data_IF_801310773152
#
_entry.id   IF_801310773152
#
_cell.length_a   1.000
_cell.length_b   1.000
_cell.length_c   1.000
_cell.angle_alpha   90.00
_cell.angle_beta   90.00
_cell.angle_gamma   90.00
#
_symmetry.space_group_name_H-M   'P 1'
#
loop_
_entity.id
_entity.type
_entity.pdbx_description
1 polymer ?
#
# COMPACT_ATOMS: atom_id res chain seq x y z
N UNK A 1 -9.62 -0.58 29.28
CA UNK A 1 -10.15 0.81 28.39
C UNK A 1 -9.31 0.70 27.27
N UNK A 2 -10.65 0.58 25.75
CA UNK A 2 -9.76 -0.10 24.86
C UNK A 2 -9.62 0.93 23.93
N UNK A 3 -8.77 1.74 23.88
CA UNK A 3 -8.29 3.26 23.34
C UNK A 3 -7.05 3.22 23.43
N UNK A 4 -6.37 3.05 22.00
CA UNK A 4 -4.63 3.30 21.93
C UNK A 4 -4.69 4.73 20.80
N UNK A 5 -5.95 5.46 21.38
CA UNK A 5 -5.98 6.68 20.57
C UNK A 5 -6.46 8.38 21.84
N UNK A 6 -6.29 8.94 21.74
CA UNK A 6 -7.00 10.23 22.28
C UNK A 6 -7.55 11.13 21.37
N UNK A 7 -8.36 11.87 21.10
CA UNK A 7 -8.79 12.91 20.03
C UNK A 7 -9.36 13.98 20.64
N UNK A 8 -9.23 15.16 20.16
CA UNK A 8 -9.84 16.64 20.69
C UNK A 8 -11.24 16.97 20.58
N UNK A 9 -12.31 17.68 20.97
CA UNK A 9 -13.78 17.62 21.09
C UNK A 9 -13.71 18.55 19.61
N UNK A 10 -13.20 19.06 19.21
CA UNK A 10 -13.19 19.68 17.92
C UNK A 10 -13.82 20.97 18.17
N UNK A 11 -14.05 21.67 19.30
CA UNK A 11 -15.05 22.91 19.99
C UNK A 11 -14.67 24.00 19.23
N UNK A 12 -13.07 24.54 19.06
CA UNK A 12 -12.68 25.77 19.00
C UNK A 12 -12.46 25.92 17.59
N UNK A 13 -12.58 26.89 16.85
CA UNK A 13 -12.33 27.45 15.54
C UNK A 13 -10.96 27.77 15.17
N UNK A 14 -10.43 27.51 16.24
CA UNK A 14 -8.87 27.86 15.50
C UNK A 14 -7.84 27.08 16.31
N UNK A 15 -8.01 26.75 17.21
CA UNK A 15 -7.41 25.73 17.94
C UNK A 15 -8.23 24.28 18.93
N UNK A 16 -6.60 23.50 18.52
CA UNK A 16 -7.43 22.24 19.51
C UNK A 16 -6.48 21.51 20.42
N UNK A 17 -6.07 21.36 21.49
CA UNK A 17 -5.53 21.41 22.61
C UNK A 17 -5.93 20.27 23.04
N UNK A 18 -4.79 18.85 23.37
CA UNK A 18 -4.90 17.97 23.95
C UNK A 18 -4.23 17.46 25.27
N UNK A 19 -4.21 17.34 26.59
CA UNK A 19 -3.26 16.62 27.34
C UNK A 19 -3.49 15.25 27.44
N UNK A 20 -1.75 14.88 27.00
CA UNK A 20 -1.60 13.16 27.29
C UNK A 20 -1.06 12.68 28.75
N UNK A 21 -2.30 12.30 29.60
CA UNK A 21 -1.86 11.78 30.32
C UNK A 21 -0.14 10.92 31.00
N UNK A 22 0.58 10.82 32.06
CA UNK A 22 1.73 10.18 32.10
C UNK A 22 2.04 9.11 31.03
N UNK A 23 2.40 8.76 30.10
CA UNK A 23 2.91 7.63 29.27
C UNK A 23 4.20 6.76 29.66
N UNK A 24 3.98 5.55 30.11
CA UNK A 24 5.31 4.81 30.58
C UNK A 24 5.89 4.82 28.85
N UNK A 25 6.87 4.67 28.71
CA UNK A 25 7.90 4.85 27.30
C UNK A 25 7.14 3.11 26.61
N UNK A 26 7.52 2.23 27.67
CA UNK A 26 7.35 0.82 27.10
C UNK A 26 5.83 0.60 26.25
N UNK A 27 5.03 1.46 26.87
CA UNK A 27 3.76 1.37 26.00
C UNK A 27 3.92 2.55 24.74
N UNK A 28 4.73 2.84 24.24
CA UNK A 28 5.35 3.85 22.74
C UNK A 28 6.30 3.54 22.33
N UNK A 29 6.89 2.17 22.63
CA UNK A 29 8.05 1.95 21.86
C UNK A 29 8.96 3.05 20.63
N UNK A 30 7.34 2.71 19.89
CA UNK A 30 8.30 3.54 18.25
C UNK A 30 7.38 5.11 17.95
N UNK A 31 7.32 5.44 19.69
CA UNK A 31 6.34 7.05 19.60
C UNK A 31 5.08 7.28 19.46
N UNK A 32 4.59 8.48 19.05
CA UNK A 32 3.42 8.38 19.46
C UNK A 32 3.26 9.42 17.81
N UNK A 33 1.93 8.57 17.06
CA UNK A 33 1.56 9.68 16.04
C UNK A 33 0.40 10.99 15.99
N UNK A 34 0.74 11.70 15.98
CA UNK A 34 -0.45 12.65 15.63
C UNK A 34 -0.74 13.26 14.15
N UNK A 35 -2.28 13.33 14.36
CA UNK A 35 -2.97 13.39 13.17
C UNK A 35 -3.78 15.10 13.46
N UNK A 36 -3.05 16.28 12.80
CA UNK A 36 -3.57 17.12 12.18
C UNK A 36 -4.85 16.88 11.41
N UNK A 37 -6.25 17.41 11.78
CA UNK A 37 -6.95 16.73 11.20
C UNK A 37 -8.27 17.86 11.34
N UNK A 38 -9.05 18.02 10.35
CA UNK A 38 -10.38 19.04 10.73
C UNK A 38 -11.80 18.14 10.57
N UNK A 39 -12.66 18.81 11.01
CA UNK A 39 -14.02 17.75 11.53
C UNK A 39 -14.91 17.44 10.47
N UNK A 40 -14.67 18.55 9.02
CA UNK A 40 -15.35 17.89 7.88
C UNK A 40 -14.45 17.54 6.83
N UNK A 41 -14.90 16.85 6.12
CA UNK A 41 -14.40 16.07 5.07
C UNK A 41 -13.88 17.00 3.79
N UNK A 42 -13.04 16.44 2.92
CA UNK A 42 -12.57 17.17 1.52
C UNK A 42 -12.13 18.80 2.30
N UNK A 43 -12.51 19.14 3.23
CA UNK A 43 -11.49 20.63 3.53
C UNK A 43 -9.97 20.22 3.66
N UNK A 44 -9.34 21.71 3.20
CA UNK A 44 -8.09 22.16 3.60
C UNK A 44 -7.64 23.09 4.38
N UNK A 45 -6.94 23.30 5.12
CA UNK A 45 -6.57 24.42 6.26
C UNK A 45 -4.64 24.16 6.36
N UNK A 46 -3.72 24.75 6.77
CA UNK A 46 -2.89 25.24 6.99
C UNK A 46 -2.57 25.02 8.60
N UNK A 47 -1.66 24.69 9.21
CA UNK A 47 -1.54 24.30 10.45
C UNK A 47 -0.37 24.95 10.94
N UNK A 48 -0.22 25.11 12.88
CA UNK A 48 0.89 24.76 13.79
C UNK A 48 1.02 23.70 14.48
N UNK A 49 1.88 23.25 14.95
CA UNK A 49 1.79 22.08 15.67
C UNK A 49 2.76 22.46 16.59
N UNK A 50 2.38 22.41 18.24
CA UNK A 50 3.30 22.71 19.35
C UNK A 50 3.07 21.45 20.19
N UNK A 51 4.16 20.85 20.66
CA UNK A 51 4.12 20.02 21.54
C UNK A 51 5.26 20.40 22.70
N UNK A 52 4.41 20.27 24.01
CA UNK A 52 5.26 20.55 25.42
C UNK A 52 5.51 19.08 26.05
N UNK A 53 6.43 18.55 26.30
CA UNK A 53 6.74 17.48 27.19
C UNK A 53 7.54 17.78 28.41
N UNK A 54 7.90 17.05 28.90
CA UNK A 54 8.79 16.96 30.40
C UNK A 54 10.11 16.91 30.24
N UNK A 55 10.69 16.34 29.09
CA UNK A 55 11.18 15.43 28.20
C UNK A 55 11.66 15.75 27.00
N UNK A 56 12.95 15.95 26.99
CA UNK A 56 12.82 15.73 25.32
C UNK A 56 12.80 15.17 24.31
N UNK A 57 11.51 15.92 23.34
CA UNK A 57 11.17 15.14 22.15
C UNK A 57 11.86 14.95 21.06
N UNK A 58 11.51 14.41 19.98
CA UNK A 58 11.71 14.61 18.48
C UNK A 58 10.51 14.52 18.09
N UNK A 59 10.54 15.46 17.08
CA UNK A 59 9.06 15.53 16.26
C UNK A 59 9.34 15.62 15.14
N UNK A 60 9.29 14.60 14.37
CA UNK A 60 9.57 14.50 12.53
C UNK A 60 8.12 14.57 11.83
N UNK A 61 7.96 15.44 10.99
CA UNK A 61 7.22 15.38 9.93
C UNK A 61 7.26 14.04 9.26
N UNK A 62 6.08 13.14 9.54
CA UNK A 62 6.33 12.06 8.76
C UNK A 62 6.26 12.54 6.97
N UNK A 63 7.09 11.88 5.96
CA UNK A 63 7.01 12.45 4.87
C UNK A 63 5.86 12.28 4.06
N UNK A 64 5.53 13.55 3.48
CA UNK A 64 4.34 13.54 2.30
C UNK A 64 4.35 12.08 1.46
N UNK A 65 3.45 11.09 2.10
CA UNK A 65 3.47 9.67 1.72
C UNK A 65 2.31 9.95 0.44
N UNK A 66 2.98 9.66 -1.07
CA UNK A 66 2.33 9.95 -1.90
C UNK A 66 1.38 8.15 -1.77
N UNK A 67 0.15 8.60 -1.43
CA UNK A 67 -0.77 7.24 -1.43
C UNK A 67 -1.82 7.34 -2.77
N UNK A 68 -1.73 6.49 -3.53
CA UNK A 68 -2.95 5.90 -4.35
C UNK A 68 -3.23 4.42 -4.03
N UNK A 69 -4.66 4.24 -4.45
CA UNK A 69 -5.16 2.72 -4.64
C UNK A 69 -5.87 2.71 -5.55
N UNK A 70 -5.87 1.41 -6.49
CA UNK A 70 -6.53 0.96 -7.53
C UNK A 70 -7.40 -0.64 -7.52
N UNK A 71 -8.60 -0.13 -7.94
CA UNK A 71 -9.43 -1.42 -7.84
C UNK A 71 -8.69 -2.20 -8.63
N UNK A 72 -9.09 -3.67 -8.90
CA UNK A 72 -9.18 -4.99 -9.82
C UNK A 72 -9.41 -5.99 -9.35
N UNK A 73 -10.14 -6.71 -10.85
CA UNK A 73 -10.64 -7.92 -10.50
C UNK A 73 -9.78 -9.10 -11.16
N UNK A 74 -10.12 -10.52 -10.38
CA UNK A 74 -9.27 -11.75 -11.12
C UNK A 74 -10.67 -11.87 -11.64
N UNK A 75 -10.68 -12.35 -13.20
CA UNK A 75 -12.17 -12.48 -13.76
C UNK A 75 -11.39 -13.68 -14.90
N UNK A 76 -12.81 -14.67 -15.29
CA UNK A 76 -12.78 -15.78 -15.61
C UNK A 76 -11.75 -16.02 -16.74
N UNK A 77 -11.01 -15.24 -17.48
CA UNK A 77 -9.84 -14.79 -18.78
C UNK A 77 -8.85 -14.29 -18.03
N UNK A 78 -8.71 -13.76 -16.95
CA UNK A 78 -7.92 -12.82 -16.37
C UNK A 78 -7.68 -13.47 -14.45
N UNK A 79 -7.87 -14.74 -14.45
CA UNK A 79 -7.29 -15.29 -13.33
C UNK A 79 -6.57 -16.59 -13.34
N UNK A 80 -5.22 -16.54 -13.56
CA UNK A 80 -4.23 -17.07 -14.49
C UNK A 80 -3.70 -17.75 -13.44
N UNK A 81 -3.42 -17.87 -11.65
CA UNK A 81 -3.12 -18.02 -10.94
C UNK A 81 -1.52 -17.68 -10.84
N UNK A 82 -0.60 -18.32 -10.17
CA UNK A 82 0.92 -17.81 -9.91
C UNK A 82 1.67 -18.55 -11.21
N UNK A 83 3.05 -18.41 -11.26
CA UNK A 83 4.03 -18.70 -11.88
C UNK A 83 4.02 -20.10 -12.53
N UNK A 84 3.87 -21.00 -11.56
CA UNK A 84 4.09 -22.01 -11.89
C UNK A 84 2.28 -23.15 -12.59
N UNK A 85 1.57 -21.92 -13.06
CA UNK A 85 0.70 -22.20 -14.06
C UNK A 85 1.24 -21.30 -15.25
N UNK A 86 1.73 -22.09 -16.45
CA UNK A 86 2.66 -20.84 -17.24
C UNK A 86 2.10 -21.32 -18.42
N UNK A 87 0.43 -21.47 -18.44
CA UNK A 87 0.28 -21.40 -19.95
C UNK A 87 -1.58 -20.34 -19.26
N UNK A 88 -1.42 -19.67 -18.34
CA UNK A 88 -2.32 -19.10 -18.16
C UNK A 88 -2.04 -17.99 -16.89
N UNK A 89 -0.75 -18.15 -15.78
CA UNK A 89 -0.19 -17.17 -15.33
C UNK A 89 -0.08 -15.77 -15.99
N UNK A 90 0.45 -15.38 -17.40
CA UNK A 90 0.80 -14.12 -18.18
C UNK A 90 -1.08 -13.64 -18.10
N UNK A 91 -2.13 -14.20 -17.88
CA UNK A 91 -3.75 -13.65 -18.43
C UNK A 91 -4.43 -12.46 -17.13
N UNK A 92 -2.88 -12.84 -16.17
CA UNK A 92 -3.53 -12.36 -14.37
C UNK A 92 -2.91 -10.48 -14.89
N UNK A 93 -4.73 -9.74 -14.38
CA UNK A 93 -4.33 -8.26 -14.22
C UNK A 93 -2.96 -7.65 -14.56
N UNK A 94 -2.09 -6.53 -14.60
CA UNK A 94 -1.03 -6.28 -15.07
C UNK A 94 -1.29 -4.24 -14.74
N UNK A 95 -0.27 -3.69 -13.56
CA UNK A 95 -0.62 -2.58 -13.20
C UNK A 95 0.76 -1.74 -13.70
N UNK A 96 1.14 -0.64 -14.49
CA UNK A 96 2.12 0.35 -14.83
C UNK A 96 2.19 1.29 -13.17
N UNK A 97 3.06 0.91 -13.17
CA UNK A 97 3.56 2.03 -11.81
C UNK A 97 4.90 2.81 -12.20
N UNK A 98 4.86 4.70 -12.49
CA UNK A 98 5.58 5.09 -12.76
C UNK A 98 5.65 6.28 -11.74
N UNK A 99 7.15 6.65 -11.41
CA UNK A 99 6.88 8.05 -10.80
C UNK A 99 7.25 8.49 -11.48
N UNK A 100 7.17 10.46 -11.08
CA UNK A 100 6.80 11.38 -11.28
C UNK A 100 8.06 11.47 -11.63
N UNK A 101 8.46 12.68 -13.19
CA UNK A 101 9.80 13.12 -13.11
C UNK A 101 9.61 14.75 -13.08
N UNK A 102 10.28 15.40 -12.61
CA UNK A 102 12.22 14.74 -11.69
C UNK A 102 11.19 13.84 -10.74
N UNK A 103 11.93 12.91 -10.84
CA UNK A 103 11.81 12.14 -9.44
C UNK A 103 13.09 13.05 -8.56
N UNK A 104 13.09 13.87 -7.97
CA UNK A 104 14.31 14.57 -6.88
C UNK A 104 14.83 13.64 -6.68
N UNK A 105 15.47 12.33 -7.29
CA UNK A 105 16.54 11.42 -6.58
C UNK A 105 16.54 10.75 -7.98
N UNK A 106 18.97 10.52 -7.65
CA UNK A 106 19.19 9.31 -8.17
C UNK A 106 18.89 8.51 -6.98
N UNK A 107 18.16 8.17 -5.84
CA UNK A 107 17.61 7.01 -4.91
C UNK A 107 16.64 6.10 -5.33
N UNK A 108 17.00 5.09 -4.79
CA UNK A 108 15.62 4.02 -4.51
C UNK A 108 14.55 4.42 -3.66
N UNK A 109 13.35 4.30 -4.22
CA UNK A 109 12.76 4.40 -3.75
C UNK A 109 11.93 3.73 -2.45
N UNK A 110 11.65 4.50 -1.18
CA UNK A 110 10.79 3.55 -0.37
C UNK A 110 9.17 3.17 -0.52
N UNK A 111 8.78 2.34 -0.47
CA UNK A 111 7.44 1.94 -0.87
C UNK A 111 7.06 1.04 -0.46
N UNK A 112 5.07 0.70 0.36
CA UNK A 112 4.76 -0.29 0.72
C UNK A 112 3.76 -0.48 -0.54
N UNK A 113 3.63 -2.03 -0.92
CA UNK A 113 2.55 -2.04 -1.95
C UNK A 113 2.10 -3.17 -1.29
N UNK A 114 0.27 -2.57 -0.75
CA UNK A 114 -0.54 -3.64 -0.29
C UNK A 114 -1.62 -4.22 -1.32
N UNK A 115 -1.78 -5.68 -1.31
CA UNK A 115 -2.93 -6.32 -2.06
C UNK A 115 -3.57 -6.48 -1.27
N UNK A 116 -4.87 -6.40 -1.38
CA UNK A 116 -5.86 -6.85 -0.49
C UNK A 116 -7.35 -7.09 -1.33
N UNK A 117 -8.23 -8.01 -0.67
CA UNK A 117 -9.08 -9.13 -0.74
C UNK A 117 -10.24 -7.74 -0.78
N UNK A 118 -11.18 -7.88 -1.54
CA UNK A 118 -12.45 -7.11 -1.39
C UNK A 118 -13.33 -7.89 -1.71
N UNK A 119 -14.58 -7.50 -0.73
CA UNK A 119 -15.82 -8.50 -0.63
C UNK A 119 -16.07 -9.48 -0.22
N UNK A 120 -17.11 -10.56 0.49
CA UNK A 120 -17.47 -11.20 0.89
C UNK A 120 -17.28 -12.70 0.52
N UNK A 121 -17.60 -12.61 -0.67
CA UNK A 121 -17.29 -14.24 -1.58
C UNK A 121 -15.67 -14.92 -1.38
N UNK A 122 -15.34 -14.14 -0.82
CA UNK A 122 -13.62 -14.63 -0.70
C UNK A 122 -13.36 -16.17 0.33
N UNK A 123 -14.77 -15.53 1.49
CA UNK A 123 -14.55 -16.10 2.51
C UNK A 123 -15.04 -17.78 2.53
N UNK A 124 -16.07 -17.89 1.55
CA UNK A 124 -16.51 -19.33 1.09
C UNK A 124 -15.71 -19.59 0.10
N UNK A 125 -14.80 -19.27 -0.68
CA UNK A 125 -14.02 -19.65 -1.74
C UNK A 125 -12.71 -19.95 -1.09
N UNK A 126 -11.95 -19.19 -0.26
CA UNK A 126 -10.60 -19.88 1.04
C UNK A 126 -11.15 -20.73 1.65
N UNK A 127 -12.32 -21.10 1.94
CA UNK A 127 -12.90 -22.38 3.03
C UNK A 127 -12.95 -23.53 2.06
N UNK A 128 -12.90 -23.42 0.83
CA UNK A 128 -13.41 -24.78 0.03
C UNK A 128 -11.60 -25.13 -0.53
N UNK A 129 -10.81 -24.03 -0.82
CA UNK A 129 -9.86 -24.55 -1.19
C UNK A 129 -8.50 -23.02 -1.11
N UNK A 130 -8.13 -23.72 0.22
CA UNK A 130 -7.24 -22.38 0.88
C UNK A 130 -5.97 -21.82 0.32
N UNK A 131 -5.35 -23.28 -0.09
CA UNK A 131 -3.97 -22.87 -0.92
C UNK A 131 -4.38 -21.85 -2.51
N UNK A 132 -5.13 -23.02 -2.89
CA UNK A 132 -5.28 -21.91 -3.95
C UNK A 132 -5.95 -20.37 -4.18
N UNK A 133 -6.56 -20.33 -3.17
CA UNK A 133 -7.08 -18.56 -3.13
C UNK A 133 -5.93 -17.71 -2.27
N UNK A 134 -4.52 -18.14 -1.41
CA UNK A 134 -3.90 -17.50 -1.72
C UNK A 134 -3.62 -16.37 -2.16
N UNK A 135 -3.01 -15.52 -2.10
CA UNK A 135 -3.05 -14.27 -2.85
C UNK A 135 -1.52 -13.57 -2.43
N UNK A 136 -0.88 -13.16 -3.75
CA UNK A 136 0.02 -12.43 -3.87
C UNK A 136 0.21 -11.80 -5.06
N UNK A 137 1.43 -11.06 -5.57
CA UNK A 137 1.64 -10.28 -6.34
C UNK A 137 3.25 -10.18 -6.44
N UNK A 138 3.54 -10.14 -8.17
CA UNK A 138 4.86 -9.66 -8.61
C UNK A 138 4.91 -8.54 -9.25
N UNK A 139 6.09 -7.97 -9.16
CA UNK A 139 7.27 -6.88 -9.46
C UNK A 139 7.65 -6.93 -10.50
N UNK A 140 7.81 -6.58 -12.00
CA UNK A 140 8.69 -6.72 -12.70
C UNK A 140 9.43 -5.25 -13.02
N UNK A 141 10.25 -5.14 -13.79
CA UNK A 141 10.55 -4.11 -14.73
C UNK A 141 10.45 -4.49 -15.92
N UNK A 142 9.82 -3.48 -16.18
CA UNK A 142 9.27 -3.36 -17.81
C UNK A 142 10.18 -2.56 -18.69
N UNK A 143 10.26 -2.89 -19.62
CA UNK A 143 11.17 -2.23 -20.78
C UNK A 143 10.92 -2.71 -22.25
N UNK A 144 10.25 -1.88 -22.59
CA UNK A 144 9.44 -2.13 -24.15
C UNK A 144 8.54 -3.58 -24.27
N UNK A 145 8.01 -3.70 -23.27
CA UNK A 145 7.33 -5.03 -23.45
C UNK A 145 7.94 -6.27 -22.59
N UNK A 146 9.33 -6.28 -22.36
CA UNK A 146 9.78 -7.11 -21.89
C UNK A 146 9.80 -7.10 -20.38
N UNK A 147 9.50 -8.29 -19.30
CA UNK A 147 9.29 -8.48 -17.72
C UNK A 147 10.18 -8.95 -17.31
N UNK A 148 10.97 -8.24 -16.98
CA UNK A 148 12.20 -9.07 -16.19
C UNK A 148 11.70 -9.22 -14.61
N UNK A 149 11.38 -10.17 -14.22
CA UNK A 149 11.00 -10.49 -12.73
C UNK A 149 12.46 -9.76 -11.59
N UNK A 150 11.44 -8.79 -10.87
CA UNK A 150 11.88 -7.90 -9.42
C UNK A 150 11.67 -8.86 -8.05
N UNK A 151 10.15 -8.34 -8.07
CA UNK A 151 10.07 -8.87 -6.63
C UNK A 151 8.90 -10.32 -6.75
N UNK A 152 8.97 -10.76 -5.75
CA UNK A 152 8.02 -11.95 -5.51
C UNK A 152 6.67 -11.58 -4.05
N UNK A 153 6.03 -11.31 -3.95
CA UNK A 153 5.76 -11.71 -2.03
C UNK A 153 5.49 -12.88 -1.96
N UNK A 154 5.43 -13.25 -0.71
CA UNK A 154 4.96 -14.29 0.12
C UNK A 154 3.21 -14.61 -0.37
N UNK A 155 2.72 -15.39 -0.79
CA UNK A 155 1.31 -15.96 -0.99
C UNK A 155 0.64 -15.95 0.35
N UNK A 156 0.00 -15.62 0.45
CA UNK A 156 -0.57 -16.09 1.76
C UNK A 156 -2.12 -15.99 1.78
N UNK A 157 -3.03 -16.57 2.81
CA UNK A 157 -4.42 -17.04 2.86
C UNK A 157 -4.86 -15.94 3.75
N UNK A 158 -4.59 -15.11 4.07
CA UNK A 158 -4.75 -13.62 4.94
C UNK A 158 -5.81 -13.01 3.94
N UNK A 159 -6.77 -11.95 4.54
CA UNK A 159 -7.28 -10.97 3.43
C UNK A 159 -6.22 -9.69 3.15
N UNK A 160 -5.00 -9.57 3.01
CA UNK A 160 -4.16 -8.59 2.35
C UNK A 160 -2.74 -9.56 2.85
N UNK A 161 -1.58 -8.78 1.76
CA UNK A 161 -0.22 -9.20 1.84
C UNK A 161 0.25 -7.23 1.62
N UNK A 162 1.57 -7.40 2.38
CA UNK A 162 1.85 -6.24 2.14
C UNK A 162 3.82 -6.48 1.65
N UNK A 163 4.38 -6.04 1.32
CA UNK A 163 6.16 -5.51 1.11
C UNK A 163 6.05 -5.70 2.32
N UNK A 164 7.80 -6.01 2.99
CA UNK A 164 8.34 -5.63 4.07
C UNK A 164 8.38 -4.11 4.28
N UNK A 165 8.43 -3.21 5.66
CA UNK A 165 8.53 -2.11 5.86
C UNK A 165 9.99 -1.74 5.54
N UNK A 166 11.07 -2.65 5.05
CA UNK A 166 12.46 -1.96 4.25
C UNK A 166 12.80 -2.24 3.09
N UNK A 167 11.20 -2.31 2.11
CA UNK A 167 11.33 -2.40 0.35
C UNK A 167 11.39 -1.15 0.25
N UNK A 168 12.69 -1.57 -1.10
CA UNK A 168 13.01 -0.75 -2.24
C UNK A 168 12.27 -1.12 -3.28
N UNK A 169 12.29 -0.24 -4.16
CA UNK A 169 12.04 0.08 -5.57
C UNK A 169 13.36 1.02 -6.36
N UNK A 170 14.39 -0.12 -7.24
CA UNK A 170 15.45 0.57 -7.55
C UNK A 170 15.25 1.71 -8.25
N UNK A 171 16.14 2.87 -8.96
CA UNK A 171 15.96 3.90 -9.91
C UNK A 171 16.09 3.03 -11.08
N UNK A 172 15.15 3.40 -12.19
CA UNK A 172 14.78 2.69 -13.51
C UNK A 172 15.84 3.12 -14.68
N UNK A 173 16.10 2.57 -15.30
CA UNK A 173 16.70 3.37 -16.36
C UNK A 173 15.95 3.82 -17.45
N UNK A 174 16.41 4.66 -18.24
CA UNK A 174 15.36 5.71 -19.46
C UNK A 174 14.73 4.40 -20.29
N UNK A 175 13.35 4.71 -20.17
CA UNK A 175 12.33 4.25 -20.94
C UNK A 175 11.78 2.92 -19.98
N UNK A 176 12.46 2.65 -19.08
CA UNK A 176 11.98 1.26 -17.90
C UNK A 176 10.53 1.89 -17.18
N UNK A 177 9.40 1.02 -16.51
CA UNK A 177 8.53 1.33 -15.78
C UNK A 177 8.03 -0.38 -15.11
N UNK A 178 7.76 0.12 -13.77
CA UNK A 178 7.27 -0.83 -12.59
C UNK A 178 6.28 -1.46 -13.72
N UNK A 179 6.03 -3.08 -13.46
CA UNK A 179 4.52 -3.42 -13.41
C UNK A 179 4.14 -4.64 -12.92
N UNK A 180 2.88 -4.11 -11.93
CA UNK A 180 2.96 -4.58 -10.66
C UNK A 180 1.62 -6.06 -10.83
N UNK A 181 1.39 -7.17 -10.62
CA UNK A 181 1.03 -8.10 -11.26
C UNK A 181 0.16 -9.07 -10.19
N UNK A 182 -1.12 -8.66 -9.54
CA UNK A 182 -1.56 -9.22 -8.59
C UNK A 182 -2.01 -11.11 -9.13
N UNK A 183 -2.00 -12.05 -8.28
CA UNK A 183 -2.40 -13.04 -8.44
C UNK A 183 -2.91 -14.15 -7.43
N UNK A 184 -3.80 -14.96 -8.00
CA UNK A 184 -3.86 -16.14 -6.75
C UNK A 184 -2.87 -16.70 -6.99
N UNK A 185 -2.64 -18.18 -6.24
CA UNK A 185 -1.77 -19.25 -5.99
C UNK A 185 -2.17 -20.40 -7.27
N UNK A 186 -3.88 -20.64 -7.16
CA UNK A 186 -4.63 -21.84 -7.92
C UNK A 186 -4.70 -20.37 -9.27
N UNK A 187 -5.34 -20.91 -10.12
CA UNK A 187 -6.11 -20.35 -11.06
C UNK A 187 -7.19 -20.36 -11.00
N UNK A 188 -8.02 -19.92 -12.15
CA UNK A 188 -9.70 -20.14 -11.98
C UNK A 188 -10.58 -19.32 -10.58
N UNK A 189 -9.33 -18.37 -10.05
CA UNK A 189 -9.93 -17.79 -8.75
C UNK A 189 -10.51 -16.77 -9.01
N UNK A 190 -11.78 -16.21 -8.91
CA UNK A 190 -12.33 -15.24 -9.74
C UNK A 190 -12.93 -14.27 -8.11
N UNK A 191 -12.58 -13.02 -8.48
CA UNK A 191 -12.74 -12.18 -7.33
C UNK A 191 -12.21 -10.82 -7.30
N UNK A 192 -13.00 -9.35 -6.66
CA UNK A 192 -12.25 -8.27 -6.53
C UNK A 192 -11.26 -8.23 -5.13
N UNK A 193 -10.20 -7.29 -6.01
CA UNK A 193 -9.55 -6.61 -4.99
C UNK A 193 -8.46 -5.51 -4.98
N UNK A 194 -7.92 -4.91 -4.05
CA UNK A 194 -7.45 -3.20 -4.37
C UNK A 194 -5.84 -3.53 -3.84
N UNK A 195 -4.96 -2.68 -4.87
CA UNK A 195 -3.91 -2.24 -4.80
C UNK A 195 -3.73 -1.15 -4.01
N UNK A 196 -2.83 -1.12 -3.08
CA UNK A 196 -2.71 0.55 -2.12
C UNK A 196 -1.33 0.84 -1.94
N UNK A 197 -0.73 1.53 -2.68
CA UNK A 197 0.62 2.24 -2.64
C UNK A 197 1.25 3.25 -1.96
N UNK A 198 2.21 3.17 -0.93
CA UNK A 198 2.32 4.11 -0.07
C UNK A 198 4.00 4.68 -0.67
N UNK A 199 4.08 5.54 -0.97
CA UNK A 199 5.58 5.65 -1.19
C UNK A 199 6.31 7.40 -0.98
N UNK A 200 7.34 7.86 -0.75
CA UNK A 200 7.89 8.85 -0.52
C UNK A 200 7.90 9.72 -1.52
N UNK A 201 8.01 9.54 -2.96
CA UNK A 201 8.30 10.00 -4.43
C UNK A 201 6.60 10.11 -5.06
N UNK A 202 6.29 11.04 -5.39
CA UNK A 202 4.88 10.86 -6.22
C UNK A 202 4.77 9.70 -7.45
N UNK A 203 3.79 8.88 -7.82
CA UNK A 203 3.60 8.35 -8.73
C UNK A 203 2.35 8.49 -8.99
N UNK A 204 2.46 7.89 -10.88
CA UNK A 204 0.77 6.97 -11.22
C UNK A 204 1.03 5.52 -11.06
N UNK A 205 0.23 5.16 -11.16
CA UNK A 205 -0.50 4.17 -11.16
C UNK A 205 -1.80 3.46 -11.91
N UNK A 206 -1.63 2.48 -13.39
CA UNK A 206 -2.63 2.83 -14.39
C UNK A 206 -2.79 1.42 -14.67
N UNK A 207 -3.76 0.87 -14.71
CA UNK A 207 -4.09 -0.72 -15.44
C UNK A 207 -3.64 -0.83 -16.96
N UNK A 208 -2.85 -1.70 -16.60
CA UNK A 208 -3.04 -2.14 -18.11
C UNK A 208 -3.78 -2.41 -19.05
N UNK A 209 -4.22 -1.75 -20.37
CA UNK A 209 -4.95 -2.14 -21.22
C UNK A 209 -4.13 -3.83 -21.86
N UNK A 210 -5.06 -4.40 -21.40
CA UNK A 210 -4.73 -5.98 -22.10
C UNK A 210 -5.11 -5.63 -23.70
N UNK A 211 -3.89 -6.30 -24.23
CA UNK A 211 -4.01 -6.21 -25.70
C UNK A 211 -4.26 -7.60 -26.06
#
# INVERSE_FOLDING_TARGET
PDSYHLTTSFCSKTESCVFFPKIPRAWIPNGLLVVPCLNEKNIKGSFDLEVYASEKIYLNALPETYSRSIAGEWVDNASGGNHLNPGTWKKNPKFSLKFHYPVHSEDAAHVRITLARVGTNWRSLSKRDTVGCMIGFYIFINHGGELRPYYESTFVPDAEISTDPSFMLPVLQHGETYTIMPTTFGEGKVGSFVISILSEYEFAITKDKSS
#
